data_IF_412602903301
#
_entry.id   IF_412602903301
#
_cell.length_a   1.000
_cell.length_b   1.000
_cell.length_c   1.000
_cell.angle_alpha   90.00
_cell.angle_beta   90.00
_cell.angle_gamma   90.00
#
_symmetry.space_group_name_H-M   'P 1'
#
loop_
_entity.id
_entity.type
_entity.pdbx_description
1 polymer ?
#
# COMPACT_ATOMS: atom_id res chain seq x y z
N UNK A 1 4.06 2.30 -5.16
CA UNK A 1 2.99 2.65 -4.47
C UNK A 1 2.01 2.77 -5.82
N UNK A 2 1.28 1.80 -6.39
CA UNK A 2 0.10 1.93 -7.24
C UNK A 2 0.64 1.87 -8.84
N UNK A 3 0.21 0.88 -9.35
CA UNK A 3 0.68 0.59 -10.88
C UNK A 3 -0.88 0.75 -11.44
N UNK A 4 -1.29 1.29 -12.18
CA UNK A 4 -2.88 1.13 -12.89
C UNK A 4 -1.77 0.58 -14.25
N UNK A 5 -2.79 -0.28 -14.33
CA UNK A 5 -3.04 -1.80 -15.94
C UNK A 5 -4.07 -1.06 -16.61
N UNK A 6 -4.40 -0.30 -17.43
CA UNK A 6 -5.58 0.03 -18.43
C UNK A 6 -5.38 -1.19 -19.46
N UNK A 7 -5.99 -2.10 -18.84
CA UNK A 7 -6.32 -3.28 -20.54
C UNK A 7 -6.93 -2.71 -21.38
N UNK A 8 -6.47 -2.01 -22.62
CA UNK A 8 -7.00 -1.72 -23.28
C UNK A 8 -8.25 -2.61 -24.15
N UNK A 9 -8.69 -3.79 -23.82
CA UNK A 9 -9.54 -4.28 -24.37
C UNK A 9 -10.82 -4.08 -24.01
N UNK A 10 -11.17 -3.97 -22.62
CA UNK A 10 -12.35 -3.45 -22.17
C UNK A 10 -12.31 -2.67 -21.46
N UNK A 11 -12.98 -1.98 -20.22
CA UNK A 11 -12.97 -0.53 -20.11
C UNK A 11 -13.07 -0.65 -18.97
N UNK A 12 -12.25 -1.63 -18.06
CA UNK A 12 -12.04 -2.32 -17.08
C UNK A 12 -10.49 -1.91 -16.21
N UNK A 13 -10.30 -0.91 -15.40
CA UNK A 13 -9.44 -0.36 -14.78
C UNK A 13 -8.90 -1.52 -13.60
N UNK A 14 -7.62 -1.93 -13.69
CA UNK A 14 -7.22 -3.32 -12.67
C UNK A 14 -6.07 -2.33 -12.15
N UNK A 15 -6.47 -1.66 -10.88
CA UNK A 15 -4.86 -1.59 -9.69
C UNK A 15 -4.43 -2.50 -9.03
N UNK A 16 -3.48 -2.63 -9.46
CA UNK A 16 -2.48 -3.72 -8.32
C UNK A 16 -1.51 -2.33 -8.16
N UNK A 17 -1.65 -2.66 -6.72
CA UNK A 17 -0.97 -1.77 -5.59
C UNK A 17 0.23 -2.81 -5.38
N UNK A 18 1.56 -2.04 -5.15
CA UNK A 18 2.51 -2.53 -5.16
C UNK A 18 3.56 -1.81 -4.02
N UNK A 19 4.15 -2.94 -3.57
CA UNK A 19 5.45 -2.41 -2.11
C UNK A 19 6.60 -3.08 -2.47
N UNK A 20 7.52 -1.86 -2.30
CA UNK A 20 9.24 -1.68 -3.05
C UNK A 20 9.71 -2.58 -1.68
N UNK A 21 10.31 -3.86 -1.87
CA UNK A 21 11.02 -4.70 -1.22
C UNK A 21 12.53 -4.21 -0.65
N UNK A 22 13.51 -4.77 0.24
CA UNK A 22 14.69 -4.73 1.16
C UNK A 22 15.54 -4.89 -0.03
N UNK A 23 15.11 -5.57 -1.28
CA UNK A 23 16.15 -6.09 -2.55
C UNK A 23 15.59 -4.59 -3.37
N UNK A 24 14.91 -3.99 -3.47
CA UNK A 24 14.72 -2.82 -4.39
C UNK A 24 13.67 -3.61 -5.49
N UNK A 25 13.15 -4.18 -5.88
CA UNK A 25 12.14 -4.78 -6.31
C UNK A 25 10.32 -4.85 -5.87
N UNK A 26 9.82 -4.37 -6.87
CA UNK A 26 8.46 -4.00 -6.80
C UNK A 26 7.80 -5.72 -6.28
N UNK A 27 6.96 -5.91 -5.46
CA UNK A 27 6.27 -6.89 -5.23
C UNK A 27 4.92 -6.55 -5.24
N UNK A 28 3.57 -7.23 -5.94
CA UNK A 28 2.11 -6.82 -5.76
C UNK A 28 1.91 -7.50 -4.92
N UNK A 29 1.05 -6.62 -4.07
CA UNK A 29 0.00 -7.06 -3.05
C UNK A 29 -1.27 -7.87 -3.30
N UNK A 30 -1.79 -9.16 -2.57
CA UNK A 30 -2.89 -9.69 -2.84
C UNK A 30 -3.93 -8.66 -3.08
N UNK A 31 -5.24 -9.65 -3.72
CA UNK A 31 -6.18 -8.55 -4.67
C UNK A 31 -6.77 -7.93 -3.63
N UNK A 32 -6.64 -8.80 -2.60
CA UNK A 32 -7.87 -8.04 -1.36
C UNK A 32 -7.10 -7.22 -0.66
N UNK A 33 -5.97 -7.50 -0.16
CA UNK A 33 -5.43 -6.27 0.54
C UNK A 33 -5.10 -4.85 -0.86
N UNK A 34 -5.13 -5.12 -2.38
CA UNK A 34 -5.47 -4.06 -3.08
C UNK A 34 -7.01 -3.55 -2.98
N UNK A 35 -7.92 -4.02 -2.93
CA UNK A 35 -9.28 -3.44 -3.10
C UNK A 35 -9.34 -3.19 -1.62
N UNK A 36 -8.68 -3.68 -0.73
CA UNK A 36 -8.53 -2.67 0.59
C UNK A 36 -8.51 -1.51 0.69
N UNK A 37 -6.93 -1.04 0.38
CA UNK A 37 -6.31 0.01 -0.05
C UNK A 37 -7.51 1.04 -1.29
N UNK A 38 -7.58 0.80 -1.88
CA UNK A 38 -8.52 1.78 -2.69
C UNK A 38 -9.64 2.12 -2.11
N UNK A 39 -10.54 0.97 -1.45
CA UNK A 39 -11.56 1.26 -0.79
C UNK A 39 -11.16 2.43 0.21
N UNK A 40 -9.88 2.55 1.00
CA UNK A 40 -9.64 3.73 2.46
C UNK A 40 -9.22 4.88 1.65
N UNK A 41 -8.47 4.33 -0.13
CA UNK A 41 -7.94 5.56 -0.95
C UNK A 41 -9.03 6.75 -1.43
N UNK A 42 -10.44 5.93 -1.48
CA UNK A 42 -11.54 6.30 -2.17
C UNK A 42 -12.86 7.22 -1.17
N UNK A 43 -12.60 6.84 0.49
CA UNK A 43 -12.91 7.38 1.25
C UNK A 43 -12.43 8.90 1.99
N UNK A 44 -11.06 7.87 2.17
CA UNK A 44 -9.69 9.35 2.59
C UNK A 44 -8.45 9.68 1.93
N UNK A 45 -8.15 9.87 0.84
CA UNK A 45 -6.68 9.87 0.23
C UNK A 45 -5.67 10.49 0.90
N UNK A 46 -6.08 11.29 2.13
CA UNK A 46 -4.99 11.42 3.69
C UNK A 46 -4.90 10.54 4.46
N UNK A 47 -5.83 9.17 4.60
CA UNK A 47 -5.71 8.35 5.50
C UNK A 47 -4.48 7.54 5.59
N UNK A 48 -4.77 6.50 6.61
CA UNK A 48 -3.84 5.47 6.25
C UNK A 48 -5.05 4.17 6.78
N UNK A 49 -3.76 2.99 6.09
CA UNK A 49 -3.89 1.59 5.78
C UNK A 49 -3.24 0.68 6.37
N UNK A 50 -4.29 -0.21 7.04
CA UNK A 50 -3.78 -0.96 8.28
C UNK A 50 -3.77 -2.25 7.66
N UNK A 51 -3.07 -3.26 6.83
CA UNK A 51 -2.60 -4.30 6.18
C UNK A 51 -2.94 -5.07 7.01
N UNK A 52 -3.03 -5.48 8.27
CA UNK A 52 -3.12 -6.55 9.04
C UNK A 52 -4.66 -6.82 9.21
N UNK A 53 -5.31 -5.77 9.02
CA UNK A 53 -7.05 -5.93 8.74
C UNK A 53 -7.59 -6.92 7.70
N UNK A 54 -6.31 -7.28 6.44
CA UNK A 54 -7.13 -7.93 5.88
C UNK A 54 -6.02 -8.60 5.71
N UNK A 55 -5.05 -9.10 5.83
CA UNK A 55 -3.47 -9.76 5.93
C UNK A 55 -3.01 -9.80 7.11
N UNK A 56 -2.84 -11.10 7.75
CA UNK A 56 -1.97 -11.21 9.44
C UNK A 56 -0.27 -11.35 8.70
N UNK A 57 -0.20 -11.65 7.73
CA UNK A 57 1.38 -11.80 7.51
C UNK A 57 1.35 -10.51 7.64
N UNK A 58 0.85 -9.19 6.72
CA UNK A 58 1.28 -7.65 7.08
C UNK A 58 0.58 -7.06 8.37
N UNK A 59 0.52 -8.20 9.69
CA UNK A 59 0.16 -7.18 10.67
C UNK A 59 0.97 -6.11 11.08
N UNK A 60 2.39 -6.09 11.13
CA UNK A 60 2.89 -4.93 11.01
C UNK A 60 3.44 -3.70 10.17
N UNK A 61 2.32 -3.88 9.38
CA UNK A 61 2.85 -2.94 7.91
C UNK A 61 1.52 -2.08 7.88
N UNK A 62 1.49 -0.29 8.03
CA UNK A 62 0.92 0.41 7.31
C UNK A 62 1.18 1.40 6.24
N UNK A 63 0.05 1.67 5.80
CA UNK A 63 1.01 2.58 4.52
C UNK A 63 -0.12 3.83 4.69
N UNK A 64 1.00 4.88 4.59
CA UNK A 64 0.31 6.49 4.31
C UNK A 64 -0.23 6.49 3.31
N UNK A 65 -2.00 7.29 3.20
CA UNK A 65 -1.66 7.57 1.47
C UNK A 65 -1.26 8.69 1.18
N UNK A 66 -1.41 9.42 1.89
CA UNK A 66 -0.78 11.03 1.72
C UNK A 66 0.76 11.12 1.04
N UNK A 67 1.46 10.58 1.82
CA UNK A 67 2.87 9.78 1.34
C UNK A 67 3.07 8.74 0.23
N UNK A 68 2.53 7.79 0.20
CA UNK A 68 2.54 7.46 -0.11
C UNK A 68 3.34 5.73 -0.15
N UNK A 69 3.40 5.71 1.09
CA UNK A 69 5.08 4.76 1.84
C UNK A 69 4.61 4.04 3.17
N UNK A 70 4.87 3.04 2.48
CA UNK A 70 4.95 2.07 4.08
C UNK A 70 5.70 2.08 4.72
N UNK A 71 5.02 1.48 6.02
CA UNK A 71 6.52 1.69 6.98
C UNK A 71 5.59 0.35 8.19
N UNK A 72 7.04 0.00 8.70
CA UNK A 72 6.79 -1.40 9.97
C UNK A 72 5.93 -0.48 11.07
N UNK A 73 5.28 -0.93 12.16
CA UNK A 73 4.69 -0.34 13.29
C UNK A 73 5.51 -0.45 14.62
N UNK A 74 5.82 -2.35 14.57
CA UNK A 74 6.42 -2.09 15.71
C UNK A 74 8.18 -1.73 15.48
N UNK A 75 8.38 -1.21 14.52
CA UNK A 75 9.67 -0.22 14.49
C UNK A 75 9.92 1.18 15.20
N UNK A 76 8.84 1.44 15.85
CA UNK A 76 8.87 2.95 16.57
C UNK A 76 9.48 4.02 16.37
N UNK A 77 10.69 3.81 15.41
CA UNK A 77 11.47 4.84 15.51
C UNK A 77 10.83 5.57 14.21
N UNK A 78 10.26 6.55 14.53
CA UNK A 78 10.13 7.90 13.25
C UNK A 78 11.72 7.99 13.16
N UNK A 79 11.96 7.71 11.93
CA UNK A 79 13.58 7.89 11.78
C UNK A 79 13.51 9.74 11.54
N UNK A 80 13.58 9.99 12.84
CA UNK A 80 13.86 11.68 13.08
C UNK A 80 15.31 11.43 13.09
N UNK A 81 16.31 11.59 11.45
CA UNK A 81 17.38 12.11 11.68
C UNK A 81 17.41 12.74 9.77
N UNK A 82 17.09 14.36 10.08
CA UNK A 82 18.60 14.88 10.23
C UNK A 82 18.28 16.32 10.72
N UNK A 83 19.07 16.81 11.42
CA UNK A 83 19.26 18.31 11.68
C UNK A 83 19.01 19.29 11.03
#
# INVERSE_FOLDING_TARGET
MAITVVLLLKQQRVVVWEWLNEHGRWRPYSAAVCHHIENVLKGDARGTVVLGQVDAQLAPYIIDLQSMHQFRQDTGKRQNSLH
#
